data_IF_628735256065
#
_entry.id   IF_628735256065
#
_cell.length_a   1.000
_cell.length_b   1.000
_cell.length_c   1.000
_cell.angle_alpha   90.00
_cell.angle_beta   90.00
_cell.angle_gamma   90.00
#
_symmetry.space_group_name_H-M   'P 1'
#
loop_
_entity.id
_entity.type
_entity.pdbx_description
1 polymer ?
#
# COMPACT_ATOMS: atom_id res chain seq x y z
N UNK A 1 7.23 -4.85 20.75
CA UNK A 1 5.55 -5.30 21.00
C UNK A 1 4.17 -4.25 20.67
N UNK A 2 3.85 -3.29 20.88
CA UNK A 2 2.40 -2.46 20.48
C UNK A 2 2.74 -2.23 19.47
N UNK A 3 4.45 -1.94 18.90
CA UNK A 3 4.28 -1.65 17.08
C UNK A 3 4.27 -3.03 16.17
N UNK A 4 4.75 -4.01 16.81
CA UNK A 4 5.08 -5.36 16.27
C UNK A 4 3.16 -5.44 15.90
N UNK A 5 2.58 -5.48 16.87
CA UNK A 5 0.97 -6.13 17.15
C UNK A 5 0.23 -4.73 15.56
N UNK A 6 0.47 -3.80 16.13
CA UNK A 6 0.28 -3.06 15.08
C UNK A 6 0.39 -2.84 13.75
N UNK A 7 1.46 -3.14 13.23
CA UNK A 7 1.86 -3.10 12.06
C UNK A 7 1.20 -4.01 11.28
N UNK A 8 1.16 -5.99 12.11
CA UNK A 8 0.78 -6.49 11.47
C UNK A 8 -1.06 -6.52 11.10
N UNK A 9 -1.34 -6.09 12.01
CA UNK A 9 -2.85 -5.44 11.85
C UNK A 9 -3.43 -4.59 10.94
N UNK A 10 -2.41 -3.32 10.51
CA UNK A 10 -2.67 -2.63 9.95
C UNK A 10 -2.09 -3.55 8.25
N UNK A 11 -1.62 -4.25 8.61
CA UNK A 11 -0.75 -5.31 7.42
C UNK A 11 -2.37 -6.04 7.16
N UNK A 12 -3.55 -6.90 8.15
CA UNK A 12 -4.46 -7.36 7.64
C UNK A 12 -5.77 -6.09 6.72
N UNK A 13 -5.46 -4.89 7.20
CA UNK A 13 -5.89 -4.44 6.85
C UNK A 13 -5.97 -3.60 5.35
N UNK A 14 -4.90 -3.42 5.20
CA UNK A 14 -4.53 -3.01 3.15
C UNK A 14 -4.55 -4.47 2.44
N UNK A 15 -4.48 -5.79 3.29
CA UNK A 15 -4.54 -6.59 2.16
C UNK A 15 -5.42 -6.56 1.10
N UNK A 16 -5.39 -7.07 0.12
CA UNK A 16 -6.31 -6.42 -1.38
C UNK A 16 -6.66 -5.38 -1.34
N UNK A 17 -6.04 -4.32 -0.52
CA UNK A 17 -6.64 -2.74 -0.98
C UNK A 17 -5.92 -2.73 -2.33
N UNK A 18 -6.44 -1.53 -2.90
CA UNK A 18 -6.52 -1.42 -4.40
C UNK A 18 -5.62 -0.11 -4.03
N UNK A 19 -4.37 0.18 -4.35
CA UNK A 19 -3.32 1.32 -4.76
C UNK A 19 -3.80 2.03 -5.36
N UNK A 20 -4.65 3.85 -4.98
CA UNK A 20 -5.06 4.00 -6.06
C UNK A 20 -4.17 5.34 -6.76
N UNK A 21 -3.15 5.42 -5.60
CA UNK A 21 -2.24 6.68 -6.26
C UNK A 21 -1.36 6.51 -5.18
N UNK A 22 -0.11 7.06 -5.47
CA UNK A 22 1.02 7.61 -4.30
C UNK A 22 1.84 8.60 -4.70
N UNK A 23 1.72 9.78 -3.88
CA UNK A 23 2.68 11.21 -4.30
C UNK A 23 3.64 11.57 -3.34
N UNK A 24 4.32 11.95 -3.32
CA UNK A 24 5.46 12.83 -2.68
C UNK A 24 5.31 14.07 -2.90
N UNK A 25 5.52 15.10 -1.82
CA UNK A 25 5.74 16.83 -1.77
C UNK A 25 7.10 16.47 -1.46
N UNK A 26 8.35 17.02 -1.79
CA UNK A 26 9.56 16.68 -1.45
C UNK A 26 9.64 18.23 -0.91
N UNK A 27 9.43 18.66 -0.57
CA UNK A 27 9.41 20.16 0.09
C UNK A 27 9.33 20.32 1.50
N UNK A 28 7.87 19.47 1.45
CA UNK A 28 7.50 19.26 2.78
C UNK A 28 7.60 17.97 3.06
N UNK A 29 8.69 16.99 2.44
CA UNK A 29 8.77 15.61 3.04
C UNK A 29 7.35 14.94 3.26
N UNK A 30 6.62 14.85 3.07
CA UNK A 30 5.15 14.39 3.33
C UNK A 30 5.22 13.20 1.77
N UNK A 31 4.75 12.26 2.00
CA UNK A 31 3.80 11.18 1.07
C UNK A 31 2.53 10.70 1.19
N UNK A 32 1.70 10.71 0.31
CA UNK A 32 0.68 10.01 0.90
C UNK A 32 0.26 9.37 -0.42
N UNK A 33 -0.54 8.23 -0.01
CA UNK A 33 -1.05 6.89 -0.26
C UNK A 33 -2.60 7.05 -0.46
N UNK A 34 -3.08 7.12 -1.52
CA UNK A 34 -4.83 6.48 -2.02
C UNK A 34 -4.67 5.38 -1.68
N UNK A 35 -5.97 4.56 -0.81
CA UNK A 35 -6.45 3.02 -1.02
C UNK A 35 -7.67 3.19 -1.08
N UNK A 36 -8.09 1.82 -1.68
CA UNK A 36 -9.46 1.80 -1.39
C UNK A 36 -9.37 0.47 -0.38
N UNK A 37 -10.10 0.57 0.46
CA UNK A 37 -10.18 -0.58 1.66
C UNK A 37 -11.31 -1.83 1.47
N UNK A 38 -10.74 -2.75 2.53
CA UNK A 38 -11.50 -3.41 2.57
C UNK A 38 -12.23 -3.54 4.19
N UNK A 39 -13.13 -3.00 4.75
CA UNK A 39 -12.84 -2.16 5.82
C UNK A 39 -14.66 -2.27 6.22
N UNK A 40 -14.93 -2.67 7.75
CA UNK A 40 -16.43 -2.68 8.60
C UNK A 40 -16.30 -2.09 9.38
N UNK A 41 -17.07 -1.30 9.42
CA UNK A 41 -17.75 -0.15 11.18
C UNK A 41 -17.62 -1.34 11.87
N UNK A 42 -17.59 -0.81 13.58
CA UNK A 42 -18.21 -1.95 14.50
C UNK A 42 -20.18 -2.00 14.23
N UNK A 43 -20.16 -1.30 13.89
CA UNK A 43 -22.23 -1.30 13.19
C UNK A 43 -22.66 -0.48 12.73
N UNK A 44 -23.84 -0.40 12.13
CA UNK A 44 -24.25 -0.01 10.71
C UNK A 44 -23.86 -0.28 8.89
N UNK A 45 -24.02 0.53 8.09
CA UNK A 45 -23.91 0.13 6.97
C UNK A 45 -22.31 -0.12 6.27
N UNK A 46 -21.53 -0.78 5.32
CA UNK A 46 -20.17 -0.11 4.80
C UNK A 46 -20.42 0.93 4.42
N UNK A 47 -19.04 1.75 4.48
CA UNK A 47 -18.95 2.89 3.75
C UNK A 47 -19.14 3.03 2.64
N UNK A 48 -19.61 4.18 2.04
CA UNK A 48 -20.28 4.10 0.45
C UNK A 48 -18.89 4.42 -0.08
N UNK A 49 -18.16 5.41 0.22
CA UNK A 49 -16.58 5.44 -0.19
C UNK A 49 -15.73 4.62 0.50
N UNK A 50 -15.18 3.62 0.24
CA UNK A 50 -13.91 2.72 0.81
C UNK A 50 -12.65 3.38 0.53
N UNK A 51 -12.38 4.84 0.36
CA UNK A 51 -11.03 5.35 -0.09
C UNK A 51 -10.15 5.89 1.33
N UNK A 52 -8.99 5.61 1.76
CA UNK A 52 -8.26 6.52 2.71
C UNK A 52 -7.04 6.89 2.05
N UNK A 53 -6.59 8.08 2.70
CA UNK A 53 -5.45 8.45 2.53
C UNK A 53 -4.38 8.37 3.57
N UNK A 54 -3.43 7.77 3.36
CA UNK A 54 -2.38 7.31 4.25
C UNK A 54 -0.98 8.35 4.31
N UNK A 55 -0.53 9.16 4.79
CA UNK A 55 0.06 10.10 5.03
C UNK A 55 1.04 9.76 6.15
N UNK A 56 2.52 9.65 5.74
CA UNK A 56 3.30 9.41 5.58
C UNK A 56 4.56 10.74 6.14
N UNK A 57 4.91 11.11 7.13
CA UNK A 57 5.99 12.28 7.49
C UNK A 57 6.93 11.82 9.05
N UNK A 58 7.75 12.97 8.65
CA UNK A 58 8.48 13.36 7.55
C UNK A 58 9.35 12.25 6.78
N UNK A 59 9.03 12.38 5.42
CA UNK A 59 9.52 11.21 4.96
C UNK A 59 11.34 11.12 4.31
N UNK A 60 11.91 9.96 4.60
CA UNK A 60 13.52 10.34 5.01
C UNK A 60 13.82 9.74 3.75
N UNK A 61 13.30 8.34 2.74
CA UNK A 61 13.68 7.98 1.57
C UNK A 61 12.64 7.55 0.66
N UNK A 62 12.26 7.56 -0.57
CA UNK A 62 11.58 6.72 -1.26
C UNK A 62 12.19 5.82 -2.41
N UNK A 63 12.18 4.92 -2.63
CA UNK A 63 12.68 4.01 -3.50
C UNK A 63 12.07 2.77 -4.46
N UNK A 64 12.03 2.54 -5.60
CA UNK A 64 11.66 2.16 -6.39
C UNK A 64 11.53 0.96 -7.52
N UNK A 65 11.24 -0.03 -7.41
CA UNK A 65 11.88 -1.04 -9.20
C UNK A 65 11.01 -1.13 -9.78
N UNK A 66 10.37 -0.57 -10.79
CA UNK A 66 9.42 -0.70 -12.11
C UNK A 66 9.96 -1.40 -12.82
N UNK A 67 9.64 -2.73 -13.30
CA UNK A 67 10.43 -3.99 -14.31
C UNK A 67 9.30 -4.26 -15.33
N UNK A 68 9.62 -4.07 -16.55
CA UNK A 68 8.95 -4.77 -17.55
C UNK A 68 9.17 -6.41 -17.77
N UNK A 69 7.64 -7.13 -16.90
CA UNK A 69 8.02 -8.24 -16.98
C UNK A 69 7.34 -8.74 -16.29
N UNK A 70 7.48 -10.01 -15.58
CA UNK A 70 6.98 -10.25 -14.50
C UNK A 70 7.94 -10.56 -13.00
N UNK A 71 7.27 -10.45 -12.06
CA UNK A 71 7.90 -10.47 -10.94
C UNK A 71 9.37 -11.02 -10.55
N UNK A 72 8.99 -12.67 -11.71
CA UNK A 72 10.16 -13.48 -11.31
C UNK A 72 11.16 -13.53 -12.50
N UNK A 73 11.00 -12.97 -13.01
CA UNK A 73 11.55 -12.47 -14.32
C UNK A 73 13.24 -11.80 -13.85
N UNK A 74 14.32 -12.16 -13.52
CA UNK A 74 15.50 -11.96 -13.45
C UNK A 74 16.23 -11.13 -14.39
N UNK A 75 15.42 -11.12 -15.99
CA UNK A 75 15.98 -9.98 -16.87
C UNK A 75 15.20 -9.00 -17.06
N UNK A 76 14.27 -8.77 -16.49
CA UNK A 76 12.91 -7.72 -16.58
C UNK A 76 13.39 -6.55 -16.48
N UNK A 77 13.36 -5.90 -17.65
CA UNK A 77 13.73 -4.07 -17.82
C UNK A 77 13.23 -3.32 -16.91
N UNK A 78 14.24 -2.66 -16.03
CA UNK A 78 14.26 -1.66 -15.05
C UNK A 78 13.55 -0.44 -15.80
N UNK A 79 12.77 0.33 -15.83
CA UNK A 79 12.43 1.45 -16.11
C UNK A 79 12.46 2.47 -15.46
N UNK A 80 13.91 3.52 -15.21
CA UNK A 80 13.72 4.42 -14.79
C UNK A 80 12.70 6.15 -14.95
N UNK A 81 12.43 6.41 -13.80
CA UNK A 81 11.43 7.68 -13.67
C UNK A 81 11.52 8.02 -12.32
N UNK A 82 10.99 10.06 -12.41
CA UNK A 82 11.52 10.99 -11.30
C UNK A 82 10.41 10.85 -10.33
N UNK A 83 10.73 11.06 -8.78
CA UNK A 83 9.77 11.37 -8.20
C UNK A 83 8.44 11.71 -8.67
N UNK A 84 8.76 13.14 -9.39
CA UNK A 84 7.19 13.33 -9.81
C UNK A 84 6.17 12.63 -10.59
N UNK A 85 6.45 11.61 -11.72
CA UNK A 85 6.21 11.02 -12.17
C UNK A 85 5.60 9.23 -11.29
N UNK A 86 5.39 9.65 -10.05
CA UNK A 86 5.28 8.53 -9.15
C UNK A 86 3.58 7.96 -9.22
N UNK A 87 3.00 9.52 -9.04
CA UNK A 87 1.45 9.27 -9.08
C UNK A 87 1.09 8.67 -10.80
N UNK A 88 1.66 9.35 -11.80
CA UNK A 88 1.23 8.39 -13.23
C UNK A 88 1.63 7.02 -12.98
N UNK A 89 3.12 6.66 -12.80
CA UNK A 89 3.20 4.99 -12.65
C UNK A 89 2.03 4.40 -11.83
N UNK A 90 1.49 4.61 -10.75
CA UNK A 90 0.93 4.22 -9.93
C UNK A 90 -0.28 3.98 -10.59
N UNK A 91 -1.22 5.45 -10.75
CA UNK A 91 -2.40 5.07 -11.80
C UNK A 91 -2.10 4.22 -12.91
N UNK A 92 -0.99 4.20 -13.75
CA UNK A 92 -1.06 3.28 -14.73
C UNK A 92 -0.96 2.04 -14.97
N UNK A 93 -1.41 1.33 -13.08
CA UNK A 93 -1.26 -0.11 -13.13
C UNK A 93 -3.03 0.08 -12.77
N UNK A 94 -3.85 0.60 -13.09
CA UNK A 94 -5.12 0.85 -12.58
C UNK A 94 -6.10 0.48 -11.83
N UNK A 95 -5.15 0.53 -10.43
CA UNK A 95 -6.03 0.68 -8.92
C UNK A 95 -5.66 -0.74 -8.48
N UNK A 96 -4.91 -1.71 -9.26
CA UNK A 96 -4.73 -3.30 -8.80
C UNK A 96 -4.78 -3.28 -7.33
N UNK A 97 -5.22 -4.66 -6.33
CA UNK A 97 -5.15 -4.65 -5.09
C UNK A 97 -3.54 -5.30 -5.26
N UNK A 98 -3.21 -4.31 -3.64
CA UNK A 98 -1.58 -4.76 -3.34
C UNK A 98 -1.88 -6.27 -1.88
N UNK A 99 -1.07 -7.00 -2.71
CA UNK A 99 -0.42 -8.37 -2.16
C UNK A 99 0.88 -8.17 -1.30
N UNK A 100 0.45 -9.34 0.06
CA UNK A 100 1.98 -9.51 1.01
C UNK A 100 1.75 -9.67 1.79
N UNK A 101 0.46 -9.63 2.84
CA UNK A 101 0.04 -9.82 4.01
C UNK A 101 1.06 -8.67 5.12
N UNK A 102 2.29 -8.87 5.14
CA UNK A 102 3.06 -8.17 5.51
C UNK A 102 3.55 -6.81 4.72
N UNK A 103 3.15 -5.54 5.17
CA UNK A 103 3.42 -4.47 4.30
C UNK A 103 4.59 -3.61 5.03
N UNK A 104 4.67 -2.90 6.25
CA UNK A 104 5.90 -2.29 7.27
C UNK A 104 6.54 -3.23 7.57
N UNK A 105 7.98 -1.95 7.81
CA UNK A 105 9.22 -2.68 8.41
C UNK A 105 9.68 -4.10 7.97
N UNK A 106 9.09 -4.27 6.29
CA UNK A 106 10.11 -5.25 5.39
C UNK A 106 10.99 -4.57 4.57
N UNK A 107 11.11 -3.91 4.89
CA UNK A 107 12.21 -2.90 3.40
C UNK A 107 13.55 -3.47 3.17
N UNK A 108 14.47 -3.80 4.15
CA UNK A 108 15.48 -4.65 3.70
C UNK A 108 15.41 -6.58 3.25
N UNK A 109 14.03 -6.94 3.63
CA UNK A 109 13.84 -8.06 2.02
C UNK A 109 13.76 -7.66 0.98
N UNK A 110 12.87 -6.28 0.86
CA UNK A 110 12.74 -5.92 -0.41
C UNK A 110 13.66 -5.08 -0.85
N UNK A 111 14.72 -4.54 -0.79
CA UNK A 111 15.69 -4.21 -1.37
C UNK A 111 16.88 -4.94 -1.39
N UNK A 112 16.90 -6.28 -0.36
CA UNK A 112 17.74 -7.56 -1.14
C UNK A 112 17.21 -8.16 -2.14
N UNK A 113 15.95 -8.26 -2.21
CA UNK A 113 15.45 -8.55 -3.60
C UNK A 113 15.43 -8.18 -4.96
N UNK A 114 15.17 -6.78 -4.79
CA UNK A 114 15.46 -5.28 -5.55
C UNK A 114 17.11 -5.62 -6.29
N UNK A 115 18.20 -5.73 -5.29
CA UNK A 115 19.23 -5.35 -5.52
C UNK A 115 19.60 -4.02 -6.03
N UNK A 116 20.60 -4.03 -7.31
CA UNK A 116 20.57 -3.02 -7.95
C UNK A 116 19.56 -2.45 -8.67
N UNK A 117 18.63 -2.97 -8.70
CA UNK A 117 17.22 -2.92 -9.60
C UNK A 117 16.71 -1.55 -9.56
N UNK A 118 16.84 -0.60 -9.20
CA UNK A 118 15.91 0.57 -8.65
C UNK A 118 15.81 1.63 -9.84
N UNK A 119 14.20 1.90 -10.15
CA UNK A 119 14.10 3.21 -10.56
C UNK A 119 14.18 4.39 -10.39
N UNK A 120 14.19 3.96 -8.99
CA UNK A 120 13.71 5.65 -8.25
C UNK A 120 14.62 5.63 -7.01
N UNK A 121 15.27 6.45 -5.82
CA UNK A 121 16.00 6.11 -5.08
C UNK A 121 16.34 7.82 -4.51
N UNK A 122 14.95 8.33 -4.40
CA UNK A 122 15.01 9.84 -3.36
C UNK A 122 15.27 9.66 -1.96
N UNK A 123 16.28 10.75 -1.60
CA UNK A 123 16.16 11.29 0.14
C UNK A 123 16.22 12.38 0.26
N UNK A 124 15.71 12.48 1.65
CA UNK A 124 15.74 14.38 1.94
C UNK A 124 16.41 14.40 2.89
N UNK A 125 16.86 13.46 3.98
CA UNK A 125 17.75 13.89 5.34
C UNK A 125 18.28 13.12 5.78
N UNK A 126 18.44 12.63 7.47
CA UNK A 126 18.73 11.56 8.05
C UNK A 126 17.63 10.83 9.16
N UNK A 127 16.51 11.76 8.97
CA UNK A 127 15.49 10.99 9.72
C UNK A 127 14.25 11.02 8.42
N UNK A 128 12.98 10.47 9.25
CA UNK A 128 12.06 9.73 8.60
C UNK A 128 12.57 8.55 7.84
N UNK A 129 13.04 7.19 8.92
CA UNK A 129 13.29 6.58 8.34
C UNK A 129 13.58 5.50 9.53
N UNK A 130 12.72 5.72 10.98
CA UNK A 130 12.52 4.88 11.56
C UNK A 130 11.48 3.83 11.44
N UNK A 131 10.53 3.97 10.32
CA UNK A 131 9.49 3.02 9.67
C UNK A 131 9.88 2.99 8.21
N UNK A 132 8.95 1.83 7.72
CA UNK A 132 8.67 1.83 6.15
C UNK A 132 7.65 0.93 5.86
N UNK A 133 7.03 1.82 4.57
CA UNK A 133 5.80 0.86 4.01
C UNK A 133 6.61 0.26 3.07
N UNK A 134 6.30 -1.21 2.25
CA UNK A 134 6.56 -1.38 0.98
C UNK A 134 4.70 -2.15 0.20
N UNK A 135 4.96 -1.77 -1.32
CA UNK A 135 3.64 -2.26 -1.53
C UNK A 135 4.15 -2.11 -2.84
N UNK A 136 3.27 -3.60 -3.58
CA UNK A 136 3.74 -4.37 -4.95
C UNK A 136 2.25 -3.98 -5.60
N UNK A 137 2.53 -3.52 -7.03
CA UNK A 137 1.70 -4.02 -7.87
C UNK A 137 1.82 -4.84 -9.20
N UNK A 138 1.24 -5.66 -9.68
CA UNK A 138 1.50 -6.23 -11.26
C UNK A 138 0.57 -5.98 -11.94
N UNK A 139 0.91 -5.57 -13.31
CA UNK A 139 -0.22 -5.97 -14.18
C UNK A 139 -1.28 -6.57 -14.16
N UNK A 140 -2.71 -6.55 -14.22
CA UNK A 140 -3.63 -7.36 -14.26
C UNK A 140 -4.12 -7.75 -15.66
N UNK A 141 -3.77 -6.91 -16.76
CA UNK A 141 -4.05 -6.66 -18.01
C UNK A 141 -2.90 -6.30 -18.67
N UNK A 142 -2.74 -6.52 -20.14
CA UNK A 142 -1.91 -5.84 -20.89
C UNK A 142 -0.84 -6.32 -21.00
N UNK A 143 0.79 -5.66 -21.54
CA UNK A 143 1.92 -6.04 -20.70
C UNK A 143 2.61 -6.06 -19.76
N UNK A 144 3.42 -7.87 -19.20
CA UNK A 144 3.60 -7.93 -18.38
C UNK A 144 4.27 -6.80 -17.39
N UNK A 145 4.24 -6.20 -16.36
CA UNK A 145 5.12 -5.31 -15.80
C UNK A 145 4.84 -4.94 -14.68
N UNK A 146 5.53 -4.72 -13.24
CA UNK A 146 5.47 -4.65 -12.13
C UNK A 146 6.24 -3.56 -11.26
N UNK A 147 5.57 -3.26 -10.20
CA UNK A 147 5.97 -2.20 -9.59
C UNK A 147 6.03 -2.50 -7.69
N UNK A 148 7.46 -2.41 -7.91
CA UNK A 148 8.12 -2.58 -5.95
C UNK A 148 8.32 -1.03 -5.48
N UNK A 149 7.72 -0.55 -4.84
CA UNK A 149 7.38 0.55 -4.05
C UNK A 149 7.74 0.65 -2.82
N UNK A 150 8.77 0.91 -1.75
CA UNK A 150 9.28 1.08 -0.51
C UNK A 150 9.36 2.79 -0.35
N UNK A 151 8.78 3.53 0.84
CA UNK A 151 8.77 4.59 1.11
C UNK A 151 8.68 4.33 3.14
N UNK A 152 9.91 5.36 3.45
CA UNK A 152 10.37 5.34 4.93
C UNK A 152 9.95 6.72 5.26
N UNK A 153 9.70 6.73 6.50
CA UNK A 153 8.68 7.69 7.29
C UNK A 153 9.01 7.67 8.92
N UNK A 154 8.79 8.64 9.59
CA UNK A 154 8.86 8.02 11.56
C UNK A 154 6.92 8.40 12.04
N UNK A 155 6.33 9.21 11.02
CA UNK A 155 4.60 8.93 12.01
C UNK A 155 3.63 8.17 9.94
N UNK A 156 2.77 7.93 10.80
CA UNK A 156 1.84 7.45 10.15
C UNK A 156 -0.06 8.13 10.33
N UNK A 157 -0.61 8.87 9.49
CA UNK A 157 -1.59 8.84 9.87
C UNK A 157 -2.46 8.43 8.66
N UNK A 158 -3.73 8.07 8.88
CA UNK A 158 -4.99 7.81 8.00
C UNK A 158 -6.16 8.63 7.60
N UNK A 159 -6.48 9.05 7.05
CA UNK A 159 -7.52 9.79 6.68
C UNK A 159 -8.71 9.64 6.06
N UNK A 160 -10.16 9.63 5.92
CA UNK A 160 -10.96 9.72 5.12
C UNK A 160 -11.39 10.43 4.02
N UNK A 161 -11.76 10.35 3.24
CA UNK A 161 -12.09 11.15 2.05
C UNK A 161 -12.82 12.57 2.57
N UNK A 162 -13.54 12.85 3.54
CA UNK A 162 -13.81 13.80 4.31
C UNK A 162 -12.82 14.70 4.88
N UNK A 163 -12.00 14.32 5.11
CA UNK A 163 -10.58 14.58 6.09
C UNK A 163 -10.27 14.26 7.70
N UNK A 164 -11.45 13.45 7.73
CA UNK A 164 -11.66 12.86 9.10
C UNK A 164 -10.19 12.14 9.20
N UNK A 165 -9.39 11.71 10.95
CA UNK A 165 -8.90 11.25 10.96
C UNK A 165 -8.93 9.47 11.04
N UNK A 166 -8.81 8.72 11.38
CA UNK A 166 -9.06 7.57 11.34
C UNK A 166 -8.00 7.04 12.43
N UNK A 167 -7.99 6.87 13.96
CA UNK A 167 -6.81 5.72 14.55
C UNK A 167 -6.49 4.93 13.88
N UNK A 168 -5.41 4.97 14.36
CA UNK A 168 -4.71 3.03 13.35
C UNK A 168 -5.34 2.15 14.11
N UNK A 169 -5.72 2.15 15.49
CA UNK A 169 -6.37 0.97 16.57
C UNK A 169 -7.65 0.46 15.42
N UNK A 170 -8.29 1.48 15.15
CA UNK A 170 -9.38 1.73 14.24
C UNK A 170 -9.77 1.29 13.00
N UNK A 171 -8.61 1.89 12.33
CA UNK A 171 -8.05 1.09 10.96
C UNK A 171 -8.46 -0.13 10.99
N UNK A 172 -7.23 -0.34 11.70
CA UNK A 172 -6.71 -2.29 11.95
C UNK A 172 -8.14 -2.79 12.23
N UNK A 173 -8.52 -2.96 13.15
CA UNK A 173 -10.06 -3.21 13.86
C UNK A 173 -11.19 -3.56 12.95
N UNK A 174 -11.38 -2.24 12.28
CA UNK A 174 -12.13 -2.20 10.84
C UNK A 174 -11.69 -3.19 9.69
N UNK A 175 -10.48 -3.52 9.39
CA UNK A 175 -10.07 -4.44 8.17
C UNK A 175 -10.43 -6.00 9.06
N UNK A 176 -9.32 -5.99 9.79
CA UNK A 176 -10.06 -7.50 10.89
C UNK A 176 -11.87 -7.72 10.66
N UNK A 177 -12.34 -6.66 11.27
CA UNK A 177 -13.60 -7.12 10.77
C UNK A 177 -14.46 -7.29 9.71
N UNK A 178 -13.92 -7.00 8.63
CA UNK A 178 -14.32 -7.33 7.09
C UNK A 178 -13.62 -8.61 6.94
N UNK A 179 -12.72 -9.49 7.06
CA UNK A 179 -12.16 -10.33 7.50
C UNK A 179 -12.86 -11.47 7.71
N UNK A 180 -13.10 -11.44 8.85
CA UNK A 180 -14.05 -11.86 10.30
C UNK A 180 -15.42 -12.29 9.21
N UNK A 181 -15.71 -11.51 9.22
CA UNK A 181 -17.33 -11.14 8.16
C UNK A 181 -17.60 -11.87 6.93
N UNK A 182 -16.19 -11.98 6.27
CA UNK A 182 -16.33 -12.57 4.65
C UNK A 182 -16.11 -14.11 5.04
N UNK A 183 -15.41 -14.54 6.32
CA UNK A 183 -14.96 -15.71 6.43
C UNK A 183 -16.44 -16.59 7.01
N UNK A 184 -17.16 -15.55 7.82
CA UNK A 184 -18.50 -16.25 8.28
C UNK A 184 -19.33 -15.82 7.30
N UNK A 185 -19.65 -15.59 5.87
CA UNK A 185 -20.77 -15.63 4.59
C UNK A 185 -21.40 -14.50 4.98
N UNK A 186 -20.93 -13.42 5.91
CA UNK A 186 -21.96 -11.85 6.20
C UNK A 186 -22.15 -11.18 4.62
N UNK A 187 -23.48 -10.91 4.37
CA UNK A 187 -23.69 -10.32 2.88
C UNK A 187 -23.17 -8.89 2.85
N UNK A 188 -22.76 -8.37 3.77
CA UNK A 188 -21.90 -7.23 3.56
C UNK A 188 -20.73 -7.16 2.71
N UNK A 189 -20.64 -8.28 2.67
CA UNK A 189 -19.01 -8.60 2.15
C UNK A 189 -19.26 -9.31 0.15
N UNK A 190 -20.07 -9.07 0.09
CA UNK A 190 -20.12 -9.97 -1.24
C UNK A 190 -20.15 -8.94 -2.56
N UNK A 191 -19.50 -9.64 -3.07
CA UNK A 191 -19.34 -8.60 -4.40
C UNK A 191 -17.78 -8.18 -4.06
N UNK A 192 -16.74 -7.43 -2.79
CA UNK A 192 -15.37 -7.21 -2.92
C UNK A 192 -14.84 -8.56 -2.10
N UNK A 193 -13.66 -7.91 -2.92
CA UNK A 193 -11.89 -9.08 -2.35
C UNK A 193 -12.21 -10.37 -3.03
N UNK A 194 -11.31 -11.54 -2.73
CA UNK A 194 -11.12 -12.36 -3.23
C UNK A 194 -12.59 -13.37 -2.95
N UNK A 195 -13.57 -13.78 -3.68
CA UNK A 195 -14.14 -14.97 -3.73
C UNK A 195 -13.41 -16.11 -4.55
N UNK A 196 -13.40 -17.34 -3.63
CA UNK A 196 -12.90 -18.62 -4.40
C UNK A 196 -14.01 -18.75 -5.58
N UNK A 197 -13.61 -18.83 -6.67
CA UNK A 197 -14.02 -19.40 -8.07
C UNK A 197 -14.91 -20.29 -7.71
N UNK A 198 -15.99 -20.26 -7.21
CA UNK A 198 -16.93 -21.56 -6.93
C UNK A 198 -17.10 -23.16 -7.57
N UNK A 199 -16.69 -23.44 -6.19
CA UNK A 199 -16.58 -24.89 -6.93
C UNK A 199 -17.98 -25.82 -7.94
#
# INVERSE_FOLDING_TARGET
AEWEETRNELGIALNEADLLGFEVDPARRIAAATFRVLTLPAGGHPPEDRRVQMLFRPVGRVAASLRNGFWNDEAAEVVPFSLSDLLGVVQSFGGQPVYGWEFFDIHDKELARWGNRLSLDWRSGPDGLSRSIAVFQSSGAGPARHLDLCVWFDELEVRRTDGAVIRLEEFAASGRRWWDAMYAGDKRTEGHGIFPAGG
#
